data_IF_874676095059
#
_entry.id   IF_874676095059
#
_cell.length_a   1.000
_cell.length_b   1.000
_cell.length_c   1.000
_cell.angle_alpha   90.00
_cell.angle_beta   90.00
_cell.angle_gamma   90.00
#
_symmetry.space_group_name_H-M   'P 1'
#
loop_
_entity.id
_entity.type
_entity.pdbx_description
1 polymer ?
#
# COMPACT_ATOMS: atom_id res chain seq x y z
N UNK A 1 4.77 -14.96 35.48
CA UNK A 1 5.03 -14.00 34.79
C UNK A 1 3.79 -13.63 33.87
N UNK A 2 3.13 -12.98 33.48
CA UNK A 2 2.19 -12.80 32.42
C UNK A 2 2.81 -12.79 31.03
N UNK A 3 2.05 -13.86 30.15
CA UNK A 3 2.45 -14.19 28.75
C UNK A 3 0.99 -14.08 27.91
N UNK A 4 1.55 -13.50 26.50
CA UNK A 4 0.20 -13.35 25.65
C UNK A 4 0.46 -14.29 24.94
N UNK A 5 -0.46 -14.97 24.14
CA UNK A 5 -0.72 -15.62 22.98
C UNK A 5 0.21 -14.40 21.50
N UNK A 6 0.28 -15.91 20.47
CA UNK A 6 0.64 -15.09 19.60
C UNK A 6 -0.67 -14.12 18.75
N UNK A 7 -1.69 -15.01 18.81
CA UNK A 7 -2.81 -14.28 18.30
C UNK A 7 -3.20 -12.79 19.31
N UNK A 8 -2.86 -13.15 20.35
CA UNK A 8 -3.34 -12.13 21.45
C UNK A 8 -2.21 -10.39 21.29
N UNK A 9 -1.13 -11.29 20.83
CA UNK A 9 0.00 -10.12 20.61
C UNK A 9 -0.20 -9.35 19.49
N UNK A 10 -0.98 -10.51 17.79
CA UNK A 10 -0.68 -9.50 16.91
C UNK A 10 -2.23 -8.78 17.08
N UNK A 11 -3.07 -8.82 17.79
CA UNK A 11 -4.13 -8.86 18.31
C UNK A 11 -4.02 -7.31 18.44
N UNK A 12 -3.32 -6.79 19.84
CA UNK A 12 -2.52 -5.51 20.42
C UNK A 12 -1.73 -5.22 19.74
N UNK A 13 -1.28 -5.74 18.53
CA UNK A 13 -0.64 -4.84 17.54
C UNK A 13 -1.79 -3.95 16.20
N UNK A 14 -2.32 -4.60 16.17
CA UNK A 14 -3.58 -4.32 15.75
C UNK A 14 -4.52 -2.90 16.03
N UNK A 15 -4.74 -3.59 17.00
CA UNK A 15 -5.41 -2.11 17.68
C UNK A 15 -4.32 -1.13 18.41
N UNK A 16 -3.55 -1.10 18.06
CA UNK A 16 -2.47 -0.04 18.63
C UNK A 16 -2.47 1.06 17.19
N UNK A 17 -2.09 0.12 16.01
CA UNK A 17 -2.04 0.84 14.97
C UNK A 17 -3.12 2.00 14.96
N UNK A 18 -4.49 1.01 14.92
CA UNK A 18 -6.10 1.75 14.79
C UNK A 18 -5.92 2.59 16.10
N UNK A 19 -5.67 2.77 17.17
CA UNK A 19 -5.70 3.79 17.82
C UNK A 19 -4.83 5.18 17.28
N UNK A 20 -3.52 4.69 16.63
CA UNK A 20 -2.33 5.18 17.07
C UNK A 20 -2.11 6.31 16.25
N UNK A 21 -2.65 5.50 14.39
CA UNK A 21 -2.27 6.42 13.23
C UNK A 21 -3.82 6.89 12.93
N UNK A 22 -4.01 7.96 11.84
CA UNK A 22 -4.99 8.61 11.58
C UNK A 22 -5.84 7.74 10.71
N UNK A 23 -7.27 8.25 10.58
CA UNK A 23 -8.01 7.45 9.81
C UNK A 23 -7.30 7.36 8.02
N UNK A 24 -6.92 8.64 7.74
CA UNK A 24 -6.55 9.09 6.72
C UNK A 24 -5.21 9.42 6.33
N UNK A 25 -4.13 8.73 5.96
CA UNK A 25 -3.17 9.16 5.76
C UNK A 25 -2.95 9.21 4.50
N UNK A 26 -2.33 10.61 4.17
CA UNK A 26 -1.74 10.84 2.64
C UNK A 26 0.01 10.64 2.57
N UNK A 27 -0.02 10.15 1.69
CA UNK A 27 1.85 9.14 1.14
C UNK A 27 2.25 9.97 0.05
N UNK A 28 3.42 10.26 0.17
CA UNK A 28 3.78 10.33 -1.20
C UNK A 28 4.54 9.59 -1.71
N UNK A 29 4.87 8.44 -2.69
CA UNK A 29 5.58 7.61 -3.16
C UNK A 29 5.67 7.89 -4.49
N UNK A 30 6.33 6.53 -5.40
CA UNK A 30 6.94 6.12 -6.32
C UNK A 30 6.03 4.93 -6.39
N UNK A 31 5.40 4.59 -7.06
CA UNK A 31 5.40 3.01 -7.83
C UNK A 31 6.09 2.18 -8.43
N UNK A 32 6.60 0.85 -7.58
CA UNK A 32 8.05 0.62 -8.32
C UNK A 32 7.27 -0.98 -9.22
N UNK A 33 5.90 -1.13 -8.72
CA UNK A 33 5.06 -2.07 -9.45
C UNK A 33 3.26 -2.33 -8.91
N UNK A 34 3.02 -2.17 -10.53
CA UNK A 34 1.50 -2.64 -10.53
C UNK A 34 1.21 -3.69 -11.40
N UNK A 35 0.17 -4.25 -9.93
CA UNK A 35 -0.05 -5.74 -10.62
C UNK A 35 -1.30 -5.84 -10.76
N UNK A 36 -2.25 -6.63 -11.71
CA UNK A 36 -3.77 -6.66 -10.82
C UNK A 36 -4.01 -8.35 -11.17
N UNK A 37 -5.06 -8.60 -10.71
CA UNK A 37 -5.15 -10.00 -10.64
C UNK A 37 -6.81 -10.16 -11.34
N UNK A 38 -6.74 -11.45 -11.45
CA UNK A 38 -8.26 -11.99 -11.63
C UNK A 38 -9.58 -11.74 -11.39
N UNK A 39 -9.29 -11.50 -10.45
CA UNK A 39 -10.57 -10.97 -9.53
C UNK A 39 -10.56 -9.17 -9.17
N UNK A 40 -9.66 -8.31 -10.14
CA UNK A 40 -9.87 -7.17 -10.64
C UNK A 40 -9.35 -7.04 -9.04
N UNK A 41 -8.47 -7.11 -8.16
CA UNK A 41 -7.49 -6.36 -7.28
C UNK A 41 -6.21 -5.44 -7.59
N UNK A 42 -5.89 -5.01 -7.47
CA UNK A 42 -5.01 -3.85 -7.47
C UNK A 42 -3.59 -4.04 -6.65
N UNK A 43 -2.51 -4.70 -6.83
CA UNK A 43 -1.68 -5.00 -6.18
C UNK A 43 -0.40 -3.90 -6.02
N UNK A 44 0.30 -3.30 -5.43
CA UNK A 44 1.32 -2.16 -5.45
C UNK A 44 1.81 -2.70 -4.98
N UNK A 45 3.56 -1.77 -5.13
CA UNK A 45 4.28 -1.86 -4.50
C UNK A 45 4.70 0.04 -4.30
N UNK A 46 5.36 0.26 -3.03
CA UNK A 46 5.28 1.67 -3.03
C UNK A 46 6.94 1.63 -2.53
N UNK A 47 7.64 2.55 -2.91
CA UNK A 47 8.71 3.00 -2.72
C UNK A 47 9.10 4.64 -2.30
N UNK A 48 10.17 4.55 -2.05
CA UNK A 48 10.83 6.02 -1.79
C UNK A 48 12.29 5.84 -1.73
N UNK A 49 12.69 6.92 -2.49
CA UNK A 49 14.29 6.38 -3.00
C UNK A 49 14.88 7.99 -2.21
N UNK A 50 16.63 7.59 -1.61
CA UNK A 50 17.36 9.03 -1.65
C UNK A 50 17.22 9.85 -3.13
N UNK A 51 16.93 11.05 -3.10
CA UNK A 51 17.06 12.04 -3.98
C UNK A 51 18.34 12.40 -4.74
N UNK A 52 19.31 12.13 -3.46
CA UNK A 52 21.10 12.30 -3.69
C UNK A 52 21.88 10.63 -4.76
N UNK A 53 20.99 9.59 -3.80
CA UNK A 53 22.09 8.20 -4.15
C UNK A 53 21.13 7.15 -4.79
N UNK A 54 19.84 7.80 -5.18
CA UNK A 54 18.53 6.73 -5.59
C UNK A 54 18.84 5.85 -5.19
N UNK A 55 19.39 5.21 -3.93
CA UNK A 55 19.04 4.21 -2.94
C UNK A 55 17.47 4.03 -2.35
N UNK A 56 17.29 3.41 -2.09
CA UNK A 56 15.53 2.57 -1.27
C UNK A 56 16.06 3.04 -0.38
N UNK A 57 14.61 3.60 0.35
CA UNK A 57 15.09 4.22 1.81
C UNK A 57 13.46 3.83 2.77
N UNK A 58 12.62 2.93 1.65
CA UNK A 58 11.24 2.72 2.28
C UNK A 58 10.74 2.43 1.17
N UNK A 59 9.41 1.35 1.29
CA UNK A 59 8.95 0.21 0.51
C UNK A 59 8.11 0.01 1.57
N UNK A 60 6.78 -0.07 0.75
CA UNK A 60 5.78 -0.88 1.40
C UNK A 60 4.57 -1.66 0.61
N UNK A 61 3.98 -2.29 0.63
CA UNK A 61 3.20 -2.98 -0.71
C UNK A 61 1.31 -1.97 -0.05
N UNK A 62 1.05 -2.34 -1.20
CA UNK A 62 -0.23 -1.93 -1.10
C UNK A 62 -1.64 -2.84 -1.92
N UNK A 63 -2.34 -2.24 -1.52
CA UNK A 63 -3.75 -3.07 -2.34
C UNK A 63 -4.66 -1.89 -2.29
N UNK A 64 -5.31 -2.22 -3.63
CA UNK A 64 -6.59 -1.01 -4.09
C UNK A 64 -7.47 -2.33 -4.15
N UNK A 65 -8.62 -2.77 -3.55
CA UNK A 65 -9.78 -3.64 -3.86
C UNK A 65 -10.59 -2.90 -5.20
N UNK A 66 -10.69 -4.77 -5.90
CA UNK A 66 -11.35 -4.32 -7.20
C UNK A 66 -12.43 -3.15 -7.64
N UNK A 67 -13.48 -3.21 -6.15
CA UNK A 67 -14.35 -2.08 -6.42
C UNK A 67 -14.29 -0.78 -6.47
N UNK A 68 -12.97 -0.90 -5.57
CA UNK A 68 -12.01 0.82 -5.30
C UNK A 68 -11.66 0.70 -6.86
N UNK A 69 -10.79 0.02 -7.70
CA UNK A 69 -9.66 0.22 -7.99
C UNK A 69 -10.84 0.50 -9.43
N UNK A 70 -11.43 -0.29 -9.51
CA UNK A 70 -12.63 -0.40 -10.95
C UNK A 70 -12.66 1.19 -11.21
N UNK A 71 -12.95 2.22 -10.19
CA UNK A 71 -13.35 3.81 -10.19
C UNK A 71 -12.10 4.71 -10.59
N UNK A 72 -11.38 4.11 -9.31
CA UNK A 72 -9.96 4.98 -9.57
C UNK A 72 -8.88 4.69 -10.51
N UNK A 73 -8.84 3.74 -11.41
CA UNK A 73 -7.61 3.83 -12.62
C UNK A 73 -8.11 4.82 -13.26
N UNK A 74 -9.80 4.64 -14.01
CA UNK A 74 -10.00 5.88 -15.46
C UNK A 74 -9.89 6.90 -14.70
N UNK A 75 -10.50 7.04 -13.17
CA UNK A 75 -10.75 8.76 -13.03
C UNK A 75 -9.49 9.28 -12.64
N UNK A 76 -8.07 8.35 -12.00
CA UNK A 76 -6.84 8.85 -12.00
C UNK A 76 -6.00 9.36 -13.81
N UNK A 77 -6.07 8.54 -14.40
CA UNK A 77 -6.02 8.55 -16.28
C UNK A 77 -6.38 9.82 -16.66
N UNK A 78 -7.61 9.93 -16.55
CA UNK A 78 -8.37 11.14 -16.66
C UNK A 78 -8.07 12.43 -15.92
N UNK A 79 -7.66 12.54 -15.00
CA UNK A 79 -7.53 13.69 -14.07
C UNK A 79 -6.13 13.96 -14.36
N UNK A 80 -5.26 12.94 -14.41
CA UNK A 80 -3.48 13.75 -14.33
C UNK A 80 -3.01 13.15 -15.96
N UNK A 81 -3.72 12.75 -17.12
CA UNK A 81 -3.17 12.30 -18.19
C UNK A 81 -2.12 11.29 -18.23
N UNK A 82 -1.54 10.90 -17.38
CA UNK A 82 -0.58 9.78 -16.65
C UNK A 82 -1.51 8.07 -16.62
N UNK A 83 -1.16 7.26 -17.53
CA UNK A 83 -1.57 5.75 -17.23
C UNK A 83 -1.05 5.39 -15.73
N UNK A 84 -2.03 4.35 -15.30
CA UNK A 84 -1.80 3.65 -13.80
C UNK A 84 -1.15 2.91 -13.93
N UNK A 85 0.55 3.32 -14.07
CA UNK A 85 1.43 1.68 -14.23
C UNK A 85 2.46 2.14 -13.23
N UNK A 86 3.68 1.15 -13.22
CA UNK A 86 4.95 1.21 -12.37
C UNK A 86 5.54 2.60 -12.98
N UNK A 87 6.20 3.00 -11.98
CA UNK A 87 7.38 3.95 -12.38
C UNK A 87 6.46 5.51 -12.26
N UNK A 88 5.50 5.33 -11.71
CA UNK A 88 4.77 7.13 -11.61
C UNK A 88 4.80 7.83 -9.68
N UNK A 89 5.00 8.76 -9.78
CA UNK A 89 4.73 9.50 -8.39
C UNK A 89 3.51 9.80 -8.39
N UNK A 90 3.19 9.33 -6.86
CA UNK A 90 1.74 9.58 -6.67
C UNK A 90 1.68 10.12 -5.41
N UNK A 91 0.45 10.93 -5.22
CA UNK A 91 0.08 11.20 -3.61
C UNK A 91 -1.31 10.46 -3.19
N UNK A 92 -1.33 9.73 -2.62
CA UNK A 92 -2.49 8.88 -2.83
C UNK A 92 -2.62 8.71 -0.81
N UNK A 93 -4.17 8.48 -0.96
CA UNK A 93 -4.52 8.65 0.39
C UNK A 93 -4.78 6.65 1.44
N UNK A 94 -4.19 6.45 1.91
CA UNK A 94 -4.09 5.15 2.33
C UNK A 94 -4.55 4.64 3.70
N UNK A 95 -5.41 3.57 3.69
CA UNK A 95 -5.21 2.78 5.41
C UNK A 95 -4.16 2.08 5.99
N UNK A 96 -3.79 2.24 6.68
CA UNK A 96 -2.85 0.96 7.06
C UNK A 96 -3.21 -0.07 7.85
N UNK A 97 -3.44 -1.54 7.09
CA UNK A 97 -4.09 -2.56 7.81
C UNK A 97 -3.20 -3.70 8.09
N UNK A 98 -3.50 -4.09 9.11
CA UNK A 98 -2.74 -5.51 9.74
C UNK A 98 -3.78 -6.71 10.20
N UNK A 99 -3.32 -7.78 10.08
CA UNK A 99 -3.85 -8.86 9.62
C UNK A 99 -3.49 -9.51 11.06
N UNK A 100 -4.38 -10.16 11.97
CA UNK A 100 -3.93 -10.87 12.94
C UNK A 100 -3.21 -12.23 12.71
N UNK A 101 -4.08 -13.24 11.70
CA UNK A 101 -3.53 -14.39 11.60
C UNK A 101 -2.13 -14.43 10.72
N UNK A 102 -1.97 -13.18 9.95
CA UNK A 102 -0.86 -13.54 9.37
C UNK A 102 0.49 -12.34 9.94
N UNK A 103 0.28 -11.46 10.58
CA UNK A 103 1.26 -10.83 11.61
C UNK A 103 2.04 -10.23 10.95
N UNK A 104 3.34 -10.17 11.44
CA UNK A 104 4.47 -10.00 11.03
C UNK A 104 5.11 -10.81 9.87
N UNK A 105 4.95 -12.51 10.17
CA UNK A 105 6.06 -13.60 9.38
C UNK A 105 5.46 -13.49 8.33
N UNK A 106 4.46 -13.31 7.64
CA UNK A 106 3.71 -13.23 6.81
C UNK A 106 3.52 -14.73 5.87
N UNK A 107 2.45 -14.88 5.63
CA UNK A 107 2.19 -16.18 5.10
C UNK A 107 1.59 -15.83 3.21
N UNK A 108 2.27 -16.00 2.75
CA UNK A 108 2.60 -16.43 1.48
C UNK A 108 1.66 -17.13 0.04
N UNK A 109 1.31 -17.82 1.26
CA UNK A 109 0.30 -18.59 0.28
C UNK A 109 -1.03 -17.86 -0.58
N UNK A 110 -1.47 -16.42 0.05
CA UNK A 110 -2.19 -15.91 -1.10
C UNK A 110 -1.63 -15.67 -2.18
N UNK A 111 -0.04 -15.40 -2.35
CA UNK A 111 -0.13 -15.03 -3.41
C UNK A 111 0.89 -16.35 -4.09
N UNK A 112 0.35 -16.07 -5.00
CA UNK A 112 0.87 -16.90 -6.32
C UNK A 112 2.12 -16.82 -6.51
N UNK A 113 2.58 -15.51 -6.65
CA UNK A 113 4.15 -15.08 -6.87
C UNK A 113 5.18 -16.23 -5.76
N UNK A 114 4.55 -16.42 -4.24
CA UNK A 114 5.19 -17.41 -3.68
C UNK A 114 6.69 -15.98 -2.85
N UNK A 115 6.18 -14.47 -2.62
CA UNK A 115 6.71 -13.84 -2.47
C UNK A 115 6.18 -13.16 -1.03
N UNK A 116 7.17 -13.41 0.23
CA UNK A 116 7.00 -13.04 0.81
C UNK A 116 6.37 -11.55 1.21
N UNK A 117 5.26 -11.71 2.26
CA UNK A 117 4.70 -10.21 2.45
C UNK A 117 4.75 -9.46 3.24
N UNK A 118 4.23 -8.30 3.43
CA UNK A 118 4.20 -7.96 4.58
C UNK A 118 3.08 -7.81 5.45
N UNK A 119 3.05 -7.81 6.48
CA UNK A 119 1.48 -8.09 7.25
C UNK A 119 0.83 -6.68 7.23
N UNK A 120 1.57 -5.51 7.43
CA UNK A 120 1.12 -4.84 7.32
C UNK A 120 1.32 -3.54 6.04
N UNK A 121 -0.22 -3.75 5.28
CA UNK A 121 -0.41 -3.33 3.60
C UNK A 121 -1.21 -1.84 3.90
N UNK A 122 -0.80 -0.75 2.79
CA UNK A 122 -1.32 -0.09 2.45
C UNK A 122 -2.31 -0.43 1.86
N UNK A 123 -3.53 0.54 2.12
CA UNK A 123 -4.71 0.22 1.10
C UNK A 123 -5.21 1.43 0.56
N UNK A 124 -5.04 1.60 -0.19
CA UNK A 124 -5.24 2.90 -1.12
C UNK A 124 -6.72 3.49 -1.54
N UNK A 125 -6.81 4.40 -0.71
CA UNK A 125 -8.66 5.10 -1.09
C UNK A 125 -8.57 5.93 -2.07
N UNK A 126 -7.87 6.95 -2.43
CA UNK A 126 -7.98 7.92 -3.08
C UNK A 126 -6.50 8.55 -3.64
N UNK A 127 -6.73 9.52 -4.59
CA UNK A 127 -5.47 10.71 -5.08
C UNK A 127 -5.63 11.39 -4.55
N UNK A 128 -4.58 12.73 -5.08
CA UNK A 128 -4.67 13.78 -4.95
C UNK A 128 -4.53 14.30 -6.13
N UNK A 129 -5.23 14.78 -7.29
CA UNK A 129 -5.41 14.78 -8.80
C UNK A 129 -4.30 15.88 -9.32
N UNK A 130 -4.72 16.80 -8.37
CA UNK A 130 -3.80 18.28 -8.81
C UNK A 130 -2.19 18.16 -8.33
N UNK A 131 -1.84 17.48 -7.66
CA UNK A 131 -0.42 17.54 -7.49
C UNK A 131 0.51 17.66 -7.90
N UNK A 132 1.15 18.48 -7.82
CA UNK A 132 2.85 18.76 -9.15
C UNK A 132 3.89 17.36 -9.03
N UNK A 133 3.51 16.59 -7.61
CA UNK A 133 4.19 14.93 -7.62
C UNK A 133 4.23 14.48 -8.63
N UNK A 134 3.15 14.67 -9.60
CA UNK A 134 2.59 13.89 -10.81
C UNK A 134 3.74 13.96 -11.93
N UNK A 135 4.34 15.28 -11.86
CA UNK A 135 4.90 15.65 -13.01
C UNK A 135 6.62 15.68 -12.54
N UNK A 136 6.78 15.28 -11.33
CA UNK A 136 8.10 15.97 -10.86
C UNK A 136 8.67 14.51 -11.07
N UNK A 137 10.20 14.17 -11.97
CA UNK A 137 10.29 13.11 -12.16
C UNK A 137 11.41 13.12 -11.95
#
# INVERSE_FOLDING_TARGET
MESLSLYELNALVRRSLEQCLPDECWVQAELSDVRTNSTGHCYLEFVQKDPRSNSLIAKARGTIWANVFRLLKPYFEEATGQAFVAGIKVLVQVTVSFHELYGYSGNLKQHRSGTFQSRADLQLRYFQPHQQIYTDV
#
